data_IF_293480684179
#
_entry.id   IF_293480684179
#
_cell.length_a   1.000
_cell.length_b   1.000
_cell.length_c   1.000
_cell.angle_alpha   90.00
_cell.angle_beta   90.00
_cell.angle_gamma   90.00
#
_symmetry.space_group_name_H-M   'P 1'
#
loop_
_entity.id
_entity.type
_entity.pdbx_description
1 polymer ?
#
# COMPACT_ATOMS: atom_id res chain seq x y z
N UNK A 1 19.91 32.76 -1.81
CA UNK A 1 19.22 31.79 -2.00
C UNK A 1 17.77 32.17 -1.36
N UNK A 2 16.62 32.30 -2.45
CA UNK A 2 15.15 32.64 -1.93
C UNK A 2 14.61 31.59 -1.54
N UNK A 3 13.78 31.66 -0.81
CA UNK A 3 12.91 30.47 -0.44
C UNK A 3 12.24 29.72 -1.88
N UNK A 4 12.11 30.62 -2.50
CA UNK A 4 11.39 30.34 -3.89
C UNK A 4 12.51 28.99 -4.83
N UNK A 5 13.72 29.46 -4.81
CA UNK A 5 14.37 27.95 -5.35
C UNK A 5 14.91 27.27 -4.90
N UNK A 6 13.88 26.86 -4.02
CA UNK A 6 14.31 25.54 -2.84
C UNK A 6 12.97 25.06 -2.70
N UNK A 7 11.66 25.59 -3.25
CA UNK A 7 10.52 24.86 -3.66
C UNK A 7 10.38 23.91 -4.69
N UNK A 8 9.51 22.92 -4.47
CA UNK A 8 9.56 21.68 -5.54
C UNK A 8 9.07 22.31 -6.63
N UNK A 9 8.89 21.55 -7.52
CA UNK A 9 8.59 22.04 -8.85
C UNK A 9 7.12 20.98 -8.58
N UNK A 10 5.89 21.68 -8.74
CA UNK A 10 4.69 21.25 -8.80
C UNK A 10 3.57 21.07 -9.56
N UNK A 11 4.82 20.96 -10.53
CA UNK A 11 3.32 20.97 -11.95
C UNK A 11 3.67 19.77 -12.42
N UNK A 12 1.94 18.97 -12.69
CA UNK A 12 1.30 18.32 -12.96
C UNK A 12 2.37 17.29 -14.30
N UNK A 13 2.43 16.11 -13.90
CA UNK A 13 3.06 15.31 -15.45
C UNK A 13 2.05 15.18 -16.11
N UNK A 14 1.88 16.54 -16.96
CA UNK A 14 0.94 15.42 -18.34
C UNK A 14 1.07 14.68 -18.99
N UNK A 15 1.94 13.86 -19.07
CA UNK A 15 2.60 12.63 -19.92
C UNK A 15 1.52 11.36 -18.86
N UNK A 16 1.42 11.62 -18.23
CA UNK A 16 0.81 10.73 -16.99
C UNK A 16 -0.60 10.92 -16.81
N UNK A 17 -1.19 12.21 -16.80
CA UNK A 17 -2.90 12.39 -16.82
C UNK A 17 -3.47 11.67 -17.30
N UNK A 18 -4.55 11.58 -16.33
CA UNK A 18 -5.88 11.12 -16.23
C UNK A 18 -7.07 10.95 -15.48
N UNK A 19 -8.37 10.56 -16.53
CA UNK A 19 -9.39 10.53 -15.51
C UNK A 19 -9.53 9.76 -15.10
N UNK A 20 -9.92 9.54 -14.03
CA UNK A 20 -10.21 8.88 -12.61
C UNK A 20 -12.04 8.72 -12.94
N UNK A 21 -13.16 7.39 -12.94
CA UNK A 21 -13.98 7.32 -12.77
C UNK A 21 -14.11 6.56 -11.48
N UNK A 22 -15.10 6.52 -10.75
CA UNK A 22 -15.03 5.30 -9.74
C UNK A 22 -16.43 4.83 -9.52
N UNK A 23 -16.49 3.20 -9.91
CA UNK A 23 -17.66 2.50 -9.26
C UNK A 23 -17.91 1.75 -7.90
N UNK A 24 -18.52 1.63 -7.71
CA UNK A 24 -18.73 1.14 -6.39
C UNK A 24 -20.62 0.54 -5.78
N UNK A 25 -20.48 -0.60 -5.18
CA UNK A 25 -21.94 -0.98 -4.91
C UNK A 25 -21.73 -0.90 -3.10
N UNK A 26 -21.11 0.08 -2.75
CA UNK A 26 -21.19 0.69 -1.42
C UNK A 26 -21.35 -0.46 -0.24
N UNK A 27 -20.87 -1.49 -1.02
CA UNK A 27 -20.77 -2.84 0.28
C UNK A 27 -19.36 -3.43 -0.23
N UNK A 28 -19.14 -3.89 -1.28
CA UNK A 28 -17.35 -4.62 -1.13
C UNK A 28 -16.53 -3.72 -1.28
N UNK A 29 -16.99 -3.18 -2.13
CA UNK A 29 -15.42 -2.72 -2.93
C UNK A 29 -16.04 -1.20 -3.78
N UNK A 30 -14.62 -0.86 -4.50
CA UNK A 30 -15.00 0.01 -5.60
C UNK A 30 -13.80 -0.67 -6.85
N UNK A 31 -14.30 -0.10 -7.74
CA UNK A 31 -13.39 0.02 -9.14
C UNK A 31 -13.25 1.10 -9.50
N UNK A 32 -11.77 1.46 -9.96
CA UNK A 32 -11.53 2.76 -10.38
C UNK A 32 -10.98 2.54 -11.83
N UNK A 33 -11.35 3.25 -12.82
CA UNK A 33 -11.33 3.41 -14.25
C UNK A 33 -10.38 4.64 -14.74
N UNK A 34 -9.44 4.21 -14.68
CA UNK A 34 -8.11 5.59 -14.94
C UNK A 34 -8.22 5.54 -16.97
N UNK A 35 -8.66 6.61 -17.35
CA UNK A 35 -8.70 7.06 -18.90
C UNK A 35 -7.91 8.12 -18.82
N UNK A 36 -6.64 7.63 -20.01
CA UNK A 36 -5.79 8.53 -20.31
C UNK A 36 -6.31 9.66 -21.17
N UNK A 37 -5.51 11.12 -20.86
CA UNK A 37 -6.31 12.39 -21.20
C UNK A 37 -5.42 13.03 -21.24
N UNK A 38 -5.51 13.76 -22.64
CA UNK A 38 -4.32 15.31 -22.81
C UNK A 38 -4.75 16.05 -21.94
N UNK A 39 -4.28 16.82 -22.22
CA UNK A 39 -4.15 18.15 -21.29
C UNK A 39 -5.45 19.02 -21.55
N UNK A 40 -6.04 18.78 -22.17
CA UNK A 40 -7.48 19.48 -22.94
C UNK A 40 -8.58 18.31 -22.32
N UNK A 41 -8.36 17.30 -21.95
CA UNK A 41 -9.36 16.72 -21.18
C UNK A 41 -9.67 15.65 -22.42
N UNK A 42 -9.40 15.57 -23.84
CA UNK A 42 -9.70 14.63 -24.41
C UNK A 42 -9.08 13.59 -24.66
N UNK A 43 -9.40 11.92 -24.55
CA UNK A 43 -8.83 11.03 -24.88
C UNK A 43 -7.56 10.72 -25.28
N UNK A 44 -6.51 10.18 -24.73
CA UNK A 44 -5.34 10.17 -25.30
C UNK A 44 -5.19 8.73 -25.74
N UNK A 45 -5.27 8.21 -27.15
CA UNK A 45 -5.58 6.87 -27.05
C UNK A 45 -4.48 5.71 -27.26
N UNK A 46 -2.87 6.86 -27.38
CA UNK A 46 -2.16 6.23 -27.51
C UNK A 46 -1.44 5.71 -25.83
N UNK A 47 -2.52 5.45 -25.05
CA UNK A 47 -2.28 5.25 -23.54
C UNK A 47 -3.12 4.35 -23.42
N UNK A 48 -3.36 3.40 -23.03
CA UNK A 48 -4.57 1.89 -22.74
C UNK A 48 -5.19 2.54 -21.66
N UNK A 49 -6.69 2.40 -21.36
CA UNK A 49 -7.32 2.44 -20.03
C UNK A 49 -6.85 1.36 -19.29
N UNK A 50 -6.96 1.53 -17.87
CA UNK A 50 -6.69 0.83 -17.06
C UNK A 50 -7.87 0.37 -15.93
N UNK A 51 -7.84 -0.09 -15.02
CA UNK A 51 -8.73 -0.49 -13.85
C UNK A 51 -7.99 -1.21 -12.47
N UNK A 52 -8.15 -0.38 -11.89
CA UNK A 52 -7.83 -0.69 -10.36
C UNK A 52 -9.23 -0.88 -9.25
N UNK A 53 -9.58 -2.18 -8.52
CA UNK A 53 -9.57 -2.67 -7.69
C UNK A 53 -9.34 -1.96 -5.68
N UNK A 54 -10.25 -1.89 -5.02
CA UNK A 54 -10.24 -1.24 -3.84
C UNK A 54 -11.05 -2.23 -2.92
N UNK A 55 -11.05 -3.20 -2.08
CA UNK A 55 -11.87 -3.27 -1.32
C UNK A 55 -11.17 -3.50 0.82
N UNK A 56 -12.26 -4.23 1.65
CA UNK A 56 -10.96 -3.70 2.74
C UNK A 56 -11.35 -5.33 3.55
N UNK A 57 -10.61 -5.64 4.03
CA UNK A 57 -10.22 -7.05 4.34
C UNK A 57 -10.72 -6.81 6.06
N UNK A 58 -11.50 -7.70 6.37
CA UNK A 58 -11.71 -7.67 8.16
C UNK A 58 -10.17 -8.84 8.78
N UNK A 59 -9.66 -8.45 9.30
CA UNK A 59 -8.82 -8.68 9.83
C UNK A 59 -8.99 -9.09 11.26
N UNK A 60 -8.02 -9.55 12.06
CA UNK A 60 -8.34 -9.66 13.71
C UNK A 60 -7.53 -8.23 13.96
N UNK A 61 -6.40 -7.64 13.28
CA UNK A 61 -6.49 -6.08 13.77
C UNK A 61 -7.27 -5.37 13.36
N UNK A 62 -7.89 -5.61 12.76
CA UNK A 62 -9.42 -4.56 12.23
C UNK A 62 -9.49 -4.56 10.50
N UNK A 63 -9.60 -3.34 10.19
CA UNK A 63 -10.12 -3.51 8.50
C UNK A 63 -8.66 -3.09 7.95
N UNK A 64 -8.41 -4.13 7.03
CA UNK A 64 -7.41 -4.12 6.09
C UNK A 64 -7.75 -3.36 4.92
N UNK A 65 -7.35 -2.04 3.90
CA UNK A 65 -7.15 -2.00 2.69
C UNK A 65 -6.92 -2.78 1.66
N UNK A 66 -7.23 -2.87 0.69
CA UNK A 66 -6.48 -4.10 -0.14
C UNK A 66 -6.61 -3.47 -1.94
N UNK A 67 -5.92 -2.96 -2.27
CA UNK A 67 -5.72 -2.38 -3.68
C UNK A 67 -5.28 -3.41 -4.82
N UNK A 68 -5.90 -3.23 -5.75
CA UNK A 68 -4.97 -4.12 -6.53
C UNK A 68 -6.00 -3.93 -8.47
N UNK A 69 -5.09 -4.46 -8.83
CA UNK A 69 -4.89 -4.27 -10.51
C UNK A 69 -5.82 -4.90 -11.44
N UNK A 70 -6.71 -4.69 -12.37
CA UNK A 70 -7.46 -5.37 -12.59
C UNK A 70 -6.92 -5.90 -14.02
N UNK A 71 -6.88 -6.62 -15.06
CA UNK A 71 -6.60 -6.70 -16.21
C UNK A 71 -8.03 -6.65 -17.03
N UNK A 72 -8.36 -6.27 -17.46
CA UNK A 72 -9.27 -6.06 -17.83
C UNK A 72 -10.07 -4.68 -19.83
N UNK A 73 -10.27 -5.25 -20.23
CA UNK A 73 -10.57 -4.17 -21.57
C UNK A 73 -11.92 -3.57 -21.66
N UNK A 74 -12.59 -3.98 -20.47
CA UNK A 74 -13.96 -3.14 -20.10
C UNK A 74 -14.03 -3.15 -18.34
N UNK A 75 -15.25 -1.88 -18.31
CA UNK A 75 -15.46 -1.70 -17.11
C UNK A 75 -16.32 -3.42 -16.60
N UNK A 76 -17.37 -3.71 -17.90
CA UNK A 76 -18.05 -5.06 -17.30
C UNK A 76 -17.17 -6.40 -16.96
N UNK A 77 -15.66 -6.51 -17.87
CA UNK A 77 -14.75 -7.34 -17.54
C UNK A 77 -14.09 -7.12 -16.16
N UNK A 78 -14.00 -5.76 -15.79
CA UNK A 78 -13.48 -5.61 -14.37
C UNK A 78 -14.19 -6.28 -13.27
N UNK A 79 -15.54 -5.45 -13.87
CA UNK A 79 -16.91 -6.05 -12.70
C UNK A 79 -16.31 -7.52 -12.41
N UNK A 80 -16.84 -8.19 -13.50
CA UNK A 80 -16.78 -10.11 -13.69
C UNK A 80 -15.09 -10.85 -13.08
N UNK A 81 -13.99 -9.57 -13.10
CA UNK A 81 -12.79 -10.28 -12.30
C UNK A 81 -12.37 -9.69 -11.10
N UNK A 82 -13.19 -8.98 -10.44
CA UNK A 82 -13.04 -8.01 -9.35
C UNK A 82 -12.65 -9.41 -7.98
N UNK A 83 -13.68 -9.95 -8.12
CA UNK A 83 -13.34 -10.91 -6.63
C UNK A 83 -12.39 -11.95 -7.24
N UNK A 84 -11.93 -12.23 -8.45
CA UNK A 84 -10.82 -13.48 -8.68
C UNK A 84 -9.90 -12.68 -8.14
N UNK A 85 -9.67 -11.22 -8.89
CA UNK A 85 -8.55 -10.71 -8.55
C UNK A 85 -8.26 -10.07 -7.28
N UNK A 86 -9.26 -9.77 -6.58
CA UNK A 86 -8.91 -9.14 -5.37
C UNK A 86 -8.82 -10.56 -3.82
N UNK A 87 -9.20 -11.99 -4.70
CA UNK A 87 -8.63 -12.80 -3.54
C UNK A 87 -7.24 -13.39 -4.00
N UNK A 88 -6.71 -13.12 -5.52
CA UNK A 88 -4.96 -13.45 -5.85
C UNK A 88 -4.39 -11.85 -5.26
N UNK A 89 -5.22 -11.11 -4.52
CA UNK A 89 -4.17 -10.05 -4.74
C UNK A 89 -3.85 -10.11 -2.75
N UNK A 90 -4.92 -10.51 -2.16
CA UNK A 90 -4.89 -11.57 -0.76
C UNK A 90 -4.13 -12.22 -0.23
N UNK A 91 -4.08 -13.27 -1.27
CA UNK A 91 -3.31 -14.55 -1.33
C UNK A 91 -2.03 -13.80 -1.20
N UNK A 92 -1.40 -13.00 -2.25
CA UNK A 92 -0.14 -12.66 -1.99
C UNK A 92 -0.27 -11.83 -1.17
N UNK A 93 -0.73 -11.12 -0.27
CA UNK A 93 -0.74 -10.37 0.67
C UNK A 93 0.05 -11.01 2.07
N UNK A 94 -0.43 -12.02 2.49
CA UNK A 94 -0.63 -13.05 2.87
C UNK A 94 0.92 -13.84 3.01
N UNK A 95 1.31 -14.20 1.61
CA UNK A 95 2.13 -14.81 1.72
C UNK A 95 3.48 -13.92 1.90
N UNK A 96 3.29 -12.26 1.29
CA UNK A 96 4.36 -11.36 2.00
C UNK A 96 4.33 -11.28 3.38
N UNK A 97 3.64 -11.15 4.14
CA UNK A 97 3.09 -10.78 5.21
C UNK A 97 4.07 -12.43 6.37
N UNK A 98 3.54 -13.35 5.86
CA UNK A 98 4.64 -14.73 6.35
C UNK A 98 5.93 -14.80 6.01
N UNK A 99 6.33 -14.12 4.35
CA UNK A 99 7.79 -14.13 4.45
C UNK A 99 8.71 -13.36 5.18
N UNK A 100 7.92 -12.01 5.49
CA UNK A 100 8.44 -11.15 6.11
C UNK A 100 8.55 -11.74 7.87
N UNK A 101 7.59 -12.25 8.49
CA UNK A 101 7.60 -12.70 9.56
C UNK A 101 8.51 -14.04 9.95
N UNK A 102 9.12 -14.46 8.90
CA UNK A 102 10.27 -15.76 8.45
C UNK A 102 11.07 -14.98 8.77
N UNK A 103 11.31 -13.93 7.84
CA UNK A 103 12.58 -13.27 7.92
C UNK A 103 13.29 -12.97 9.36
N UNK A 104 11.86 -12.21 10.15
CA UNK A 104 12.37 -11.42 10.96
C UNK A 104 12.33 -12.91 12.02
N UNK A 105 12.18 -13.82 12.34
CA UNK A 105 12.45 -14.68 12.72
C UNK A 105 13.80 -15.23 12.77
N UNK A 106 14.06 -15.34 11.86
CA UNK A 106 15.67 -15.69 11.13
C UNK A 106 16.69 -14.65 11.67
N UNK A 107 16.03 -13.53 11.64
CA UNK A 107 16.67 -12.36 12.36
C UNK A 107 17.49 -12.63 13.87
N UNK A 108 16.17 -12.53 14.58
CA UNK A 108 16.53 -12.80 15.98
C UNK A 108 17.00 -14.16 16.02
N UNK A 109 17.07 -15.21 15.55
CA UNK A 109 18.09 -16.01 15.98
C UNK A 109 19.71 -16.20 15.80
N UNK A 110 19.48 -14.97 15.09
CA UNK A 110 21.14 -14.53 14.53
C UNK A 110 22.05 -14.28 16.04
N UNK A 111 23.00 -15.48 16.67
CA UNK A 111 23.49 -14.94 17.13
C UNK A 111 24.48 -13.69 17.24
N UNK A 112 24.82 -13.46 18.45
CA UNK A 112 25.55 -11.93 17.96
C UNK A 112 24.32 -10.97 18.12
N UNK A 113 23.43 -11.22 17.41
CA UNK A 113 22.45 -10.16 17.78
C UNK A 113 22.03 -10.38 19.26
N UNK A 114 22.02 -11.26 19.33
CA UNK A 114 21.66 -11.00 20.54
C UNK A 114 21.37 -10.38 21.12
N UNK A 115 21.40 -9.96 21.04
CA UNK A 115 21.61 -9.60 21.30
C UNK A 115 21.34 -8.56 20.85
N UNK A 116 21.13 -8.35 20.86
CA UNK A 116 20.71 -7.40 20.30
C UNK A 116 19.99 -7.20 20.14
N UNK A 117 19.92 -6.97 20.08
CA UNK A 117 19.07 -6.46 20.15
C UNK A 117 18.41 -6.29 19.93
N UNK A 118 18.20 -6.24 20.25
CA UNK A 118 17.57 -6.28 20.25
C UNK A 118 17.47 -5.42 20.66
N UNK A 119 17.33 -6.03 21.08
CA UNK A 119 16.81 -4.96 21.05
C UNK A 119 16.56 -4.83 20.81
N UNK A 120 16.27 -4.42 21.42
CA UNK A 120 15.81 -4.23 21.37
C UNK A 120 15.26 -3.86 21.65
N UNK A 121 15.18 -3.79 21.35
CA UNK A 121 14.10 -4.36 21.59
C UNK A 121 13.66 -3.34 21.95
N UNK A 122 14.04 -3.53 22.53
CA UNK A 122 13.86 -3.61 22.79
C UNK A 122 13.16 -3.04 23.26
N UNK A 123 13.23 -3.00 23.42
CA UNK A 123 13.22 -3.01 24.30
C UNK A 123 13.04 -1.96 24.35
N UNK A 124 12.77 -2.05 24.77
CA UNK A 124 12.10 -1.40 24.72
C UNK A 124 12.37 -1.42 25.45
N UNK A 125 12.42 -1.61 25.47
CA UNK A 125 12.31 -1.75 25.61
C UNK A 125 11.83 -1.04 26.66
N UNK A 126 12.45 -0.34 27.22
CA UNK A 126 12.42 -1.11 27.82
C UNK A 126 12.25 -0.36 28.36
N UNK A 127 12.20 -0.45 28.25
CA UNK A 127 12.84 0.05 28.84
C UNK A 127 12.42 -0.01 29.25
N UNK A 128 12.74 -0.12 29.63
CA UNK A 128 13.00 0.82 29.94
C UNK A 128 12.48 0.90 30.60
N UNK A 129 13.01 0.56 31.00
CA UNK A 129 13.23 0.75 30.96
C UNK A 129 13.40 1.54 31.88
N UNK A 130 13.06 1.42 31.96
CA UNK A 130 13.45 1.98 32.15
C UNK A 130 13.66 1.92 32.73
N UNK A 131 13.39 2.03 33.07
CA UNK A 131 13.68 2.34 33.66
C UNK A 131 13.61 2.70 33.48
N UNK A 132 13.74 3.09 34.16
CA UNK A 132 13.67 3.00 33.56
C UNK A 132 13.79 3.49 33.36
N UNK A 133 13.64 3.70 34.09
CA UNK A 133 14.05 4.16 34.02
C UNK A 133 14.14 3.85 33.72
N UNK A 134 13.68 4.50 34.32
CA UNK A 134 13.63 4.60 33.90
C UNK A 134 13.23 4.95 33.62
N UNK A 135 13.38 5.47 34.13
CA UNK A 135 13.68 5.95 34.12
C UNK A 135 13.12 5.92 34.27
N UNK A 136 13.27 6.46 34.53
CA UNK A 136 12.55 5.91 34.25
C UNK A 136 13.09 6.40 34.62
N UNK A 137 12.69 6.48 34.95
CA UNK A 137 12.43 6.29 35.01
C UNK A 137 12.46 7.19 34.82
N UNK A 138 12.04 7.11 35.61
CA UNK A 138 12.01 7.32 36.14
C UNK A 138 11.91 7.17 35.93
#
# INVERSE_FOLDING_TARGET
MSEVDQMPDMSLDTASLVQEETFTDSRVGAIRRLTPVHTDGTRDESRPVTYSGQTQVMTQGGALPLSFEIEADSLEQAVERFAETANQALEDMIRRVEEMQREQATSIVTPGQGGGGMGGMGGMGGGAGGPGGGIQLR
#
